data_IF_390156899090
#
_entry.id   IF_390156899090
#
_cell.length_a   1.000
_cell.length_b   1.000
_cell.length_c   1.000
_cell.angle_alpha   90.00
_cell.angle_beta   90.00
_cell.angle_gamma   90.00
#
_symmetry.space_group_name_H-M   'P 1'
#
loop_
_entity.id
_entity.type
_entity.pdbx_description
1 polymer ?
#
# COMPACT_ATOMS: atom_id res chain seq x y z
N UNK A 1 -20.21 -0.59 49.12
CA UNK A 1 -19.18 -0.43 47.92
C UNK A 1 -19.28 -0.33 46.78
N UNK A 2 -20.10 0.75 46.12
CA UNK A 2 -20.49 0.67 44.85
C UNK A 2 -19.83 0.72 43.69
N UNK A 3 -19.74 -0.24 43.26
CA UNK A 3 -19.15 -0.38 41.91
C UNK A 3 -19.31 0.04 40.72
N UNK A 4 -18.73 1.49 40.80
CA UNK A 4 -19.07 1.90 39.17
C UNK A 4 -18.24 1.16 37.89
N UNK A 5 -19.18 0.66 37.32
CA UNK A 5 -18.74 -0.05 35.92
C UNK A 5 -18.57 1.67 35.28
N UNK A 6 -17.48 1.97 34.84
CA UNK A 6 -17.04 3.27 33.74
C UNK A 6 -17.27 2.86 32.53
N UNK A 7 -17.92 3.53 31.44
CA UNK A 7 -18.54 2.80 30.39
C UNK A 7 -17.35 2.42 29.27
N UNK A 8 -17.95 1.48 28.56
CA UNK A 8 -17.02 0.99 27.33
C UNK A 8 -16.54 1.79 26.51
N UNK A 9 -15.47 1.97 26.58
CA UNK A 9 -14.63 2.96 25.97
C UNK A 9 -14.93 3.04 24.56
N UNK A 10 -15.63 3.73 24.07
CA UNK A 10 -16.07 3.80 22.49
C UNK A 10 -14.84 3.21 21.80
N UNK A 11 -14.35 2.01 21.34
CA UNK A 11 -14.05 1.59 20.38
C UNK A 11 -13.66 2.44 19.26
N UNK A 12 -12.91 3.51 19.01
CA UNK A 12 -12.62 3.89 17.96
C UNK A 12 -12.12 2.85 17.09
N UNK A 13 -12.99 2.97 15.50
CA UNK A 13 -12.23 2.04 14.97
C UNK A 13 -10.95 2.17 14.54
N UNK A 14 -10.11 1.37 14.72
CA UNK A 14 -8.40 1.66 14.55
C UNK A 14 -8.53 2.43 13.27
N UNK A 15 -7.45 3.65 13.29
CA UNK A 15 -6.86 4.31 12.02
C UNK A 15 -6.75 3.33 10.96
N UNK A 16 -7.04 3.26 9.70
CA UNK A 16 -7.16 2.76 9.26
C UNK A 16 -5.82 1.98 8.86
N UNK A 17 -5.85 1.08 8.95
CA UNK A 17 -3.62 0.15 9.74
C UNK A 17 -3.44 0.30 7.93
N UNK A 18 -2.54 1.50 7.66
CA UNK A 18 -1.73 1.28 6.48
C UNK A 18 -1.27 0.16 5.88
N UNK A 19 -0.70 -0.30 6.88
CA UNK A 19 -0.26 -1.94 6.57
C UNK A 19 -0.96 -2.92 5.83
N UNK A 20 -1.92 -2.87 6.78
CA UNK A 20 -2.98 -3.68 6.04
C UNK A 20 -3.42 -3.23 4.67
N UNK A 21 -3.56 -2.28 4.17
CA UNK A 21 -4.28 -1.39 3.33
C UNK A 21 -3.22 -1.61 2.20
N UNK A 22 -1.74 -1.48 2.26
CA UNK A 22 -1.17 -1.83 1.69
C UNK A 22 -0.43 -3.55 1.05
N UNK A 23 -0.79 -4.20 1.88
CA UNK A 23 -1.04 -6.12 2.40
C UNK A 23 -1.69 -6.06 0.79
N UNK A 24 -2.86 -5.70 1.29
CA UNK A 24 -4.44 -5.96 0.48
C UNK A 24 -3.97 -5.78 -0.94
N UNK A 25 -3.46 -4.26 -1.28
CA UNK A 25 -3.10 -3.86 -2.83
C UNK A 25 -2.13 -4.70 -3.36
N UNK A 26 -0.84 -4.85 -2.45
CA UNK A 26 0.15 -5.80 -2.80
C UNK A 26 -0.56 -7.42 -3.56
N UNK A 27 -1.57 -8.05 -2.62
CA UNK A 27 -2.15 -8.88 -3.07
C UNK A 27 -2.92 -8.70 -3.86
N UNK A 28 -3.69 -7.92 -4.40
CA UNK A 28 -4.60 -7.87 -5.30
C UNK A 28 -3.90 -8.82 -6.49
N UNK A 29 -5.89 -9.30 -7.14
CA UNK A 29 -5.27 -10.03 -8.28
C UNK A 29 -4.63 -8.75 -9.62
N UNK A 30 -5.48 -7.90 -9.73
CA UNK A 30 -4.66 -7.04 -10.44
C UNK A 30 -3.14 -6.55 -10.50
N UNK A 31 -2.70 -6.02 -9.36
CA UNK A 31 -1.31 -6.31 -9.11
C UNK A 31 -0.49 -7.26 -9.30
N UNK A 32 -1.31 -8.22 -9.20
CA UNK A 32 -0.65 -9.97 -9.43
C UNK A 32 -0.37 -10.17 -11.10
N UNK A 33 -1.57 -9.80 -11.71
CA UNK A 33 -2.03 -9.63 -12.88
C UNK A 33 -0.49 -9.38 -14.15
N UNK A 34 -0.50 -7.51 -13.24
CA UNK A 34 0.29 -6.42 -14.20
C UNK A 34 2.09 -7.07 -13.93
N UNK A 35 2.07 -7.81 -12.65
CA UNK A 35 3.53 -8.14 -12.63
C UNK A 35 3.86 -9.78 -13.08
N UNK A 36 2.74 -10.63 -13.21
CA UNK A 36 2.99 -11.69 -14.04
C UNK A 36 3.79 -12.99 -12.86
N UNK A 37 4.05 -13.69 -13.85
CA UNK A 37 5.54 -14.49 -13.04
C UNK A 37 6.61 -13.95 -13.31
N UNK A 38 7.09 -12.60 -14.12
CA UNK A 38 8.16 -12.34 -13.29
C UNK A 38 8.81 -12.20 -12.57
N UNK A 39 7.79 -11.52 -11.47
CA UNK A 39 8.63 -11.58 -10.09
C UNK A 39 7.85 -12.61 -9.23
N UNK A 40 9.18 -13.64 -9.11
CA UNK A 40 8.90 -14.46 -8.13
C UNK A 40 8.97 -14.70 -6.47
N UNK A 41 9.03 -13.05 -6.22
CA UNK A 41 8.76 -13.04 -4.90
C UNK A 41 7.95 -11.64 -4.65
N UNK A 42 6.42 -12.35 -4.05
CA UNK A 42 5.55 -11.20 -3.29
C UNK A 42 6.19 -10.10 -2.72
N UNK A 43 7.59 -10.50 -1.52
CA UNK A 43 7.95 -9.48 -0.86
C UNK A 43 8.54 -8.40 -1.80
N UNK A 44 9.17 -8.03 -2.94
CA UNK A 44 9.44 -7.66 -3.87
C UNK A 44 7.89 -6.14 -4.69
N UNK A 45 7.21 -7.50 -4.77
CA UNK A 45 5.89 -6.32 -5.26
C UNK A 45 4.97 -5.22 -3.70
N UNK A 46 5.18 -6.35 -2.53
CA UNK A 46 4.91 -5.27 -0.99
C UNK A 46 5.66 -4.46 -0.97
N UNK A 47 6.99 -4.68 -0.92
CA UNK A 47 8.00 -3.17 -0.84
C UNK A 47 8.11 -2.45 -1.87
N UNK A 48 7.49 -2.54 -3.42
CA UNK A 48 7.29 -1.21 -4.53
C UNK A 48 6.02 -0.88 -3.67
N UNK A 49 4.76 -1.65 -3.16
CA UNK A 49 3.52 -0.39 -3.08
C UNK A 49 3.51 0.27 -1.71
N UNK A 50 4.13 -0.27 -0.60
CA UNK A 50 4.73 0.14 0.76
C UNK A 50 5.84 1.59 0.35
N UNK A 51 6.88 1.54 -0.57
CA UNK A 51 7.70 2.61 -0.92
C UNK A 51 6.58 3.37 -1.67
N UNK A 52 6.01 3.23 -2.66
CA UNK A 52 5.20 4.31 -3.49
C UNK A 52 3.74 4.87 -2.53
N UNK A 53 3.63 4.17 -1.56
CA UNK A 53 2.55 5.17 -0.31
C UNK A 53 2.91 5.34 0.55
N UNK A 54 3.68 5.08 1.03
CA UNK A 54 4.50 5.66 2.23
C UNK A 54 5.29 6.58 1.69
N UNK A 55 6.30 6.53 1.09
CA UNK A 55 7.39 6.89 0.48
C UNK A 55 7.09 8.63 -0.06
N UNK A 56 6.57 8.13 -1.00
CA UNK A 56 6.06 9.24 -2.00
C UNK A 56 4.20 9.95 -1.31
N UNK A 57 3.60 9.52 -1.02
CA UNK A 57 2.11 10.01 -0.86
C UNK A 57 1.77 10.10 0.62
N UNK A 58 2.30 9.42 1.97
CA UNK A 58 2.61 9.80 2.93
C UNK A 58 3.61 10.90 3.83
N UNK A 59 4.76 10.17 3.33
CA UNK A 59 5.98 10.75 3.57
C UNK A 59 6.39 12.06 2.94
N UNK A 60 6.26 11.97 1.47
CA UNK A 60 6.70 12.99 0.53
C UNK A 60 8.04 13.08 0.59
N UNK A 61 8.53 12.05 0.69
CA UNK A 61 10.49 12.44 1.21
C UNK A 61 11.11 11.38 -0.49
N UNK A 62 10.14 10.95 -0.97
CA UNK A 62 10.68 10.71 -2.66
C UNK A 62 9.67 11.04 -3.78
N UNK A 63 10.24 10.88 -4.69
CA UNK A 63 9.38 11.09 -5.69
C UNK A 63 8.75 9.41 -6.93
N UNK A 64 7.95 9.24 -7.26
CA UNK A 64 7.45 8.22 -8.04
C UNK A 64 8.85 7.34 -8.95
N UNK A 65 9.44 8.71 -9.64
CA UNK A 65 10.69 8.45 -10.53
C UNK A 65 11.68 7.92 -10.08
N UNK A 66 12.40 8.18 -8.27
CA UNK A 66 13.05 7.62 -7.61
C UNK A 66 12.46 6.27 -7.22
N UNK A 67 11.53 6.24 -7.15
CA UNK A 67 10.64 4.57 -6.79
C UNK A 67 10.82 3.72 -7.80
N UNK A 68 10.06 4.49 -8.55
CA UNK A 68 10.68 3.63 -10.01
C UNK A 68 12.09 3.04 -10.56
N UNK A 69 12.98 4.11 -10.16
CA UNK A 69 14.50 3.65 -10.81
C UNK A 69 14.99 2.67 -9.81
N UNK A 70 14.63 2.32 -8.45
CA UNK A 70 14.77 1.41 -8.04
C UNK A 70 14.38 0.02 -7.80
N UNK A 71 13.69 -0.28 -8.95
CA UNK A 71 13.54 -1.47 -9.52
C UNK A 71 13.86 -2.03 -10.72
N UNK A 72 14.38 -3.29 -10.68
CA UNK A 72 14.83 -3.46 -12.45
C UNK A 72 13.59 -4.42 -13.25
N UNK A 73 12.86 -3.86 -13.17
CA UNK A 73 11.46 -4.10 -13.97
C UNK A 73 11.48 -3.09 -15.08
N UNK A 74 10.73 -3.81 -16.70
CA UNK A 74 10.43 -3.17 -17.82
C UNK A 74 9.83 -1.35 -17.20
N UNK A 75 9.79 -0.83 -18.03
CA UNK A 75 9.22 0.65 -17.53
C UNK A 75 7.73 0.74 -17.89
N UNK A 76 7.54 0.19 -18.77
CA UNK A 76 6.16 0.07 -19.12
C UNK A 76 5.39 -0.64 -17.86
N UNK A 77 5.72 -1.71 -17.40
CA UNK A 77 5.24 -2.18 -16.78
C UNK A 77 5.27 -1.86 -14.83
N UNK A 78 6.24 -0.79 -14.81
CA UNK A 78 6.58 -0.18 -13.67
C UNK A 78 5.48 0.55 -13.55
N UNK A 79 5.24 1.75 -14.85
CA UNK A 79 4.43 2.90 -15.00
C UNK A 79 2.99 2.62 -14.69
N UNK A 80 2.62 0.96 -14.97
CA UNK A 80 0.96 0.18 -15.29
C UNK A 80 0.69 0.20 -13.48
N UNK A 81 1.58 -0.65 -13.65
CA UNK A 81 1.85 -1.06 -11.74
C UNK A 81 1.75 0.42 -10.70
N UNK A 82 2.45 1.12 -11.16
CA UNK A 82 2.27 2.47 -10.55
C UNK A 82 1.06 2.59 -10.38
N UNK A 83 0.60 3.08 -11.98
CA UNK A 83 -1.36 3.64 -11.79
C UNK A 83 -2.13 3.09 -11.33
N UNK A 84 -2.00 1.46 -11.15
CA UNK A 84 -2.86 0.84 -10.51
C UNK A 84 -2.24 0.75 -8.70
N UNK A 85 -1.54 0.80 -8.54
CA UNK A 85 -1.21 0.84 -6.97
C UNK A 85 -2.01 2.19 -6.12
N UNK A 86 -1.92 3.49 -7.27
CA UNK A 86 -2.78 4.90 -6.41
C UNK A 86 -3.97 4.68 -6.96
N UNK A 87 -4.29 3.89 -8.04
CA UNK A 87 -5.96 3.94 -8.45
C UNK A 87 -6.81 3.30 -7.42
N UNK A 88 -6.11 2.06 -6.82
CA UNK A 88 -6.46 1.13 -5.44
C UNK A 88 -6.26 2.45 -4.03
N UNK A 89 -4.83 2.73 -4.20
CA UNK A 89 -4.72 3.98 -2.64
C UNK A 89 -6.58 4.82 -2.30
N UNK A 90 -6.45 5.54 -3.73
CA UNK A 90 -7.42 6.45 -4.08
C UNK A 90 -8.45 6.08 -3.59
N UNK A 91 -8.74 4.55 -4.12
CA UNK A 91 -10.29 4.04 -4.12
C UNK A 91 -10.48 3.58 -2.06
N UNK A 92 -9.36 3.33 -1.67
CA UNK A 92 -9.47 2.85 -0.44
C UNK A 92 -9.24 4.25 0.92
N UNK A 93 -9.26 5.31 0.08
CA UNK A 93 -9.08 7.03 1.06
C UNK A 93 -7.29 6.66 1.56
N UNK A 94 -6.62 6.01 1.49
CA UNK A 94 -5.23 5.73 1.80
C UNK A 94 -4.22 7.35 1.21
N UNK A 95 -4.41 7.92 0.23
CA UNK A 95 -3.90 8.97 -0.58
C UNK A 95 -5.06 9.72 -1.27
#
# INVERSE_FOLDING_TARGET
MDWKFSDPKKEKAPPPNVMCEIDEIAESPEVKRIVGKNTGHGSEIHRFVSEVIIKVYKEKKATLEEVLGTFHMDDNLKEELAREVIRQARMKGII
#
